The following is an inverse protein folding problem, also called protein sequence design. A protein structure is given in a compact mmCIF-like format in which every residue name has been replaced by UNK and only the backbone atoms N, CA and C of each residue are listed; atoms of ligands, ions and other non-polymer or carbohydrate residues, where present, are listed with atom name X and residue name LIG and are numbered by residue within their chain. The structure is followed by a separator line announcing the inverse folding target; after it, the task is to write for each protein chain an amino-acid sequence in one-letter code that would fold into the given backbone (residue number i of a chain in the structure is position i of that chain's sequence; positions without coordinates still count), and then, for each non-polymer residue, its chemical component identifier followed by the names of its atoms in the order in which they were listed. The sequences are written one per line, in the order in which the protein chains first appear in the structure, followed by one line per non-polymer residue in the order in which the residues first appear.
data_IF_770866557365
#
_entry.id   IF_770866557365
#
_cell.length_a   1.000
_cell.length_b   1.000
_cell.length_c   1.000
_cell.angle_alpha   90.00
_cell.angle_beta   90.00
_cell.angle_gamma   90.00
#
_symmetry.space_group_name_H-M   'P 1'
#
loop_
_entity.id
_entity.type
_entity.pdbx_description
1 polymer ?
#
# COMPACT_ATOMS: atom_id res chain seq x y z
N UNK A 1 34.59 -10.53 -17.88
CA UNK A 1 34.67 -8.40 -17.27
C UNK A 1 33.94 -8.24 -18.89
N UNK A 2 33.00 -7.27 -19.15
CA UNK A 2 31.78 -6.85 -19.47
C UNK A 2 32.39 -5.39 -19.34
N UNK A 3 32.87 -4.64 -19.89
CA UNK A 3 33.42 -2.86 -20.01
C UNK A 3 32.27 -2.43 -20.69
N UNK A 4 30.94 -1.68 -19.88
CA UNK A 4 30.05 -1.01 -20.29
C UNK A 4 30.41 0.30 -21.08
N UNK A 5 30.55 0.42 -22.44
CA UNK A 5 30.79 1.33 -22.72
C UNK A 5 29.55 2.58 -22.46
N UNK A 6 29.63 3.32 -21.22
CA UNK A 6 28.35 4.18 -21.18
C UNK A 6 28.58 5.66 -21.46
N UNK A 7 28.47 5.60 -22.77
CA UNK A 7 28.40 6.75 -23.91
C UNK A 7 26.87 6.92 -23.76
N UNK A 8 26.70 7.93 -22.78
CA UNK A 8 24.93 8.82 -22.85
C UNK A 8 24.74 9.81 -24.36
N UNK A 9 24.62 9.37 -25.47
CA UNK A 9 24.32 10.17 -26.40
C UNK A 9 23.00 10.73 -26.18
N UNK A 10 23.05 12.34 -25.53
CA UNK A 10 22.18 13.32 -25.67
C UNK A 10 21.01 13.45 -26.88
N UNK A 11 20.30 12.63 -27.23
CA UNK A 11 18.72 12.51 -27.85
C UNK A 11 18.17 13.80 -27.90
N UNK A 12 18.74 14.88 -29.20
CA UNK A 12 17.88 16.03 -28.67
C UNK A 12 16.36 15.85 -29.45
N UNK A 13 15.64 15.63 -28.41
CA UNK A 13 14.05 15.61 -28.58
C UNK A 13 13.10 16.68 -29.65
N UNK A 14 12.87 16.47 -30.85
CA UNK A 14 12.26 17.20 -31.69
C UNK A 14 10.84 17.75 -30.72
N UNK A 15 10.73 19.05 -30.91
CA UNK A 15 10.03 20.25 -30.79
C UNK A 15 8.58 19.06 -30.08
N UNK A 16 8.11 18.60 -31.47
CA UNK A 16 6.99 17.89 -30.83
C UNK A 16 6.79 16.57 -29.99
N UNK A 17 7.87 15.98 -29.69
CA UNK A 17 8.24 14.91 -28.94
C UNK A 17 8.19 15.50 -27.21
N UNK A 18 8.73 16.54 -27.37
CA UNK A 18 8.73 17.78 -26.42
C UNK A 18 7.45 17.96 -25.38
N UNK A 19 6.95 18.70 -26.85
CA UNK A 19 5.36 19.03 -26.31
C UNK A 19 4.64 17.75 -25.64
N UNK A 20 4.72 16.03 -26.40
CA UNK A 20 4.12 15.33 -26.22
C UNK A 20 4.39 14.45 -24.75
N UNK A 21 5.45 14.66 -24.47
CA UNK A 21 6.10 14.50 -23.37
C UNK A 21 5.78 15.94 -22.23
N UNK A 22 5.63 16.85 -22.49
CA UNK A 22 5.26 17.69 -21.26
C UNK A 22 3.41 17.52 -20.85
N UNK A 23 2.99 17.12 -22.05
CA UNK A 23 1.34 16.83 -21.99
C UNK A 23 1.18 15.65 -21.55
N UNK A 24 1.75 14.74 -21.48
CA UNK A 24 1.29 13.44 -20.77
C UNK A 24 1.95 13.86 -19.28
N UNK A 25 3.10 14.44 -18.93
CA UNK A 25 3.54 14.61 -17.78
C UNK A 25 2.41 15.88 -16.93
N UNK A 26 1.41 16.80 -17.74
CA UNK A 26 0.35 17.34 -17.51
C UNK A 26 -0.94 16.76 -16.87
N UNK A 27 -1.34 15.34 -17.57
CA UNK A 27 -2.48 14.54 -18.04
C UNK A 27 -1.76 13.84 -16.67
N UNK A 28 -0.53 13.20 -16.43
CA UNK A 28 0.09 12.48 -15.30
C UNK A 28 -0.47 13.55 -13.60
N UNK A 29 0.00 15.12 -13.81
CA UNK A 29 -0.21 15.50 -12.68
C UNK A 29 -1.57 15.51 -12.50
N UNK A 30 -2.52 15.75 -13.32
CA UNK A 30 -3.79 16.43 -13.26
C UNK A 30 -4.49 14.83 -12.68
N UNK A 31 -3.91 13.73 -13.21
CA UNK A 31 -4.57 12.12 -12.48
C UNK A 31 -4.11 12.11 -10.97
N UNK A 32 -3.04 12.67 -10.86
CA UNK A 32 -2.35 12.51 -9.49
C UNK A 32 -2.79 13.55 -8.16
N UNK A 33 -3.82 14.62 -8.48
CA UNK A 33 -4.23 15.85 -8.20
C UNK A 33 -6.15 15.63 -8.16
N UNK A 34 -6.33 14.07 -8.31
CA UNK A 34 -8.24 13.59 -8.65
C UNK A 34 -8.13 12.92 -7.19
N UNK A 35 -8.85 13.46 -7.06
CA UNK A 35 -9.73 12.79 -5.34
C UNK A 35 -9.56 11.06 -5.77
N UNK A 36 -8.94 9.98 -4.57
CA UNK A 36 -8.82 9.12 -4.91
C UNK A 36 -7.39 8.83 -4.34
N UNK A 37 -6.63 9.06 -5.48
CA UNK A 37 -4.82 8.61 -4.98
C UNK A 37 -4.43 8.52 -3.83
N UNK A 38 -4.04 7.57 -3.63
CA UNK A 38 -2.94 7.12 -2.41
C UNK A 38 -2.15 8.07 -2.34
N UNK A 39 -1.87 9.77 -1.75
CA UNK A 39 -1.04 10.32 -0.98
C UNK A 39 0.06 10.13 0.11
N UNK A 40 1.66 10.00 0.32
CA UNK A 40 1.93 10.00 1.35
C UNK A 40 1.01 10.84 2.80
N UNK A 41 0.28 11.85 2.14
CA UNK A 41 -0.58 12.92 3.41
C UNK A 41 -1.66 12.01 3.60
N UNK A 42 -2.65 10.94 2.70
CA UNK A 42 -3.36 10.61 2.68
C UNK A 42 -3.01 8.98 3.42
N UNK A 43 -1.94 8.67 3.61
CA UNK A 43 -1.22 7.23 4.40
C UNK A 43 -1.14 8.38 5.65
N UNK A 44 -0.57 9.32 5.82
CA UNK A 44 -0.37 9.92 7.32
C UNK A 44 -1.89 9.57 7.81
N UNK A 45 -2.87 10.19 6.55
CA UNK A 45 -4.17 10.17 7.50
C UNK A 45 -4.90 8.92 7.99
N UNK A 46 -4.46 8.33 7.35
CA UNK A 46 -4.76 6.44 7.52
C UNK A 46 -4.25 6.26 9.27
N UNK A 47 -2.51 6.42 8.68
CA UNK A 47 -2.27 6.19 10.38
C UNK A 47 -2.56 6.84 11.59
N UNK A 48 -2.73 7.85 11.56
CA UNK A 48 -3.25 8.79 12.30
C UNK A 48 -4.75 8.41 12.76
N UNK A 49 -5.81 7.13 11.89
CA UNK A 49 -6.62 6.59 12.71
C UNK A 49 -6.67 4.86 13.34
N UNK A 50 -5.68 4.89 12.79
CA UNK A 50 -5.12 3.33 13.62
C UNK A 50 -4.06 4.11 14.77
N UNK A 51 -3.58 4.83 14.64
CA UNK A 51 -2.93 5.14 16.39
C UNK A 51 -3.99 5.66 17.38
N UNK A 52 -4.85 5.83 16.57
CA UNK A 52 -6.30 5.97 17.64
C UNK A 52 -6.67 4.92 18.31
N UNK A 53 -7.31 4.19 17.21
CA UNK A 53 -7.85 2.65 17.19
C UNK A 53 -6.61 1.92 18.16
N UNK A 54 -5.31 1.82 17.98
CA UNK A 54 -4.32 0.76 18.43
C UNK A 54 -4.05 1.42 19.56
N UNK A 55 -3.59 1.68 21.33
CA UNK A 55 -3.33 1.56 22.39
C UNK A 55 -1.90 1.40 22.66
N UNK A 56 -1.09 0.77 22.04
CA UNK A 56 -0.22 0.01 22.01
C UNK A 56 1.28 -0.09 21.47
N UNK A 57 2.59 -0.16 21.59
CA UNK A 57 3.62 -0.20 20.56
C UNK A 57 3.14 -1.49 19.32
N UNK A 58 3.06 -0.85 18.58
CA UNK A 58 3.01 -1.46 16.45
C UNK A 58 4.17 -1.51 16.33
N UNK A 59 4.35 -3.02 15.47
CA UNK A 59 5.45 -3.66 14.35
C UNK A 59 4.67 -3.30 13.57
N UNK A 60 4.81 -2.25 12.55
CA UNK A 60 4.40 -2.13 11.58
C UNK A 60 5.13 -3.17 10.29
N UNK A 61 4.19 -4.07 9.47
CA UNK A 61 4.94 -4.02 8.31
C UNK A 61 3.89 -3.50 6.82
N UNK A 62 4.56 -3.35 5.86
CA UNK A 62 4.19 -2.57 4.65
C UNK A 62 5.03 -2.63 3.36
N UNK A 63 4.65 -2.78 2.47
CA UNK A 63 5.76 -2.74 1.10
C UNK A 63 6.24 -1.03 1.43
N UNK A 64 7.27 -1.17 -0.30
CA UNK A 64 8.08 0.00 -0.09
C UNK A 64 7.37 1.08 -1.22
N UNK A 65 5.71 0.83 -1.47
CA UNK A 65 5.16 1.63 -1.70
C UNK A 65 5.23 3.27 -1.45
N UNK A 66 5.49 4.17 -2.82
CA UNK A 66 5.61 5.47 -2.64
C UNK A 66 4.97 5.97 -1.36
N UNK A 67 3.82 5.99 -1.58
CA UNK A 67 2.97 6.86 -0.10
C UNK A 67 3.35 6.52 1.07
N UNK A 68 4.04 4.79 1.10
CA UNK A 68 4.60 4.27 1.97
C UNK A 68 5.94 4.81 3.20
N UNK A 69 6.91 5.24 2.07
CA UNK A 69 8.46 5.94 2.31
C UNK A 69 8.40 7.17 2.34
N UNK A 70 7.60 8.04 1.81
CA UNK A 70 6.95 9.17 1.40
C UNK A 70 7.07 9.81 3.02
N UNK A 71 7.80 10.99 3.13
CA UNK A 71 8.52 11.99 4.23
C UNK A 71 7.10 11.90 5.28
N UNK A 72 5.82 12.55 4.82
CA UNK A 72 4.94 12.85 5.99
C UNK A 72 4.73 11.34 6.48
N UNK A 73 4.62 10.31 5.88
CA UNK A 73 4.35 9.29 6.71
C UNK A 73 5.28 8.72 7.42
N UNK A 74 6.35 8.70 7.18
CA UNK A 74 8.09 8.42 7.93
C UNK A 74 7.95 9.49 9.08
N UNK A 75 7.43 10.93 9.07
CA UNK A 75 7.44 12.07 10.45
C UNK A 75 6.98 11.11 11.24
N UNK A 76 5.66 10.66 10.81
CA UNK A 76 4.44 10.07 11.40
C UNK A 76 4.67 9.08 12.39
N UNK A 77 5.48 7.89 12.06
CA UNK A 77 5.33 6.88 12.38
C UNK A 77 6.97 6.84 13.68
N UNK A 78 7.60 8.14 13.29
CA UNK A 78 9.17 8.02 14.07
C UNK A 78 8.14 8.85 15.30
N UNK A 79 7.02 9.90 15.50
CA UNK A 79 6.38 10.59 15.85
C UNK A 79 5.70 9.08 17.12
N UNK A 80 5.16 8.38 16.40
CA UNK A 80 4.36 7.20 16.88
C UNK A 80 5.32 6.06 17.61
N UNK A 81 6.88 6.18 17.48
CA UNK A 81 7.92 5.30 18.04
C UNK A 81 7.30 3.89 17.57
N UNK A 82 6.65 3.34 16.41
CA UNK A 82 6.49 2.29 16.00
C UNK A 82 7.52 1.79 14.97
N UNK A 83 7.81 0.43 14.88
CA UNK A 83 8.89 0.02 14.65
C UNK A 83 8.82 -0.64 12.71
N UNK A 84 9.26 -0.24 12.29
CA UNK A 84 8.86 -0.36 10.53
C UNK A 84 10.01 -1.52 10.45
N UNK A 85 9.05 -2.76 9.80
CA UNK A 85 10.19 -4.15 9.52
C UNK A 85 10.86 -3.59 7.96
N UNK A 86 11.94 -4.36 7.65
CA UNK A 86 12.36 -3.57 5.99
C UNK A 86 11.79 -4.97 5.42
N UNK A 87 10.93 -4.35 4.34
CA UNK A 87 10.38 -4.94 3.63
C UNK A 87 11.39 -5.27 1.78
N UNK A 88 11.89 -6.09 1.18
CA UNK A 88 12.66 -6.17 0.18
C UNK A 88 11.47 -5.87 -1.10
N UNK A 89 12.42 -5.54 -1.91
CA UNK A 89 11.13 -5.15 -3.29
C UNK A 89 11.00 -6.07 -3.64
N UNK A 90 9.68 -6.45 -4.70
CA UNK A 90 9.00 -6.89 -5.35
C UNK A 90 8.43 -8.32 -4.50
N UNK A 91 8.46 -8.70 -3.11
CA UNK A 91 8.16 -9.76 -2.46
C UNK A 91 7.15 -10.03 -1.78
N UNK A 92 5.92 -9.69 -2.77
CA UNK A 92 4.88 -10.84 -2.17
C UNK A 92 4.57 -11.42 -1.50
N UNK A 93 5.33 -12.50 -2.01
CA UNK A 93 5.51 -13.56 -0.37
C UNK A 93 5.93 -13.82 0.69
N UNK A 94 6.60 -12.76 1.22
CA UNK A 94 6.49 -12.15 2.18
C UNK A 94 5.50 -11.63 3.10
N UNK A 95 4.44 -10.75 2.50
CA UNK A 95 3.69 -10.03 2.57
C UNK A 95 2.88 -10.75 3.20
N UNK A 96 1.94 -11.03 4.76
CA UNK A 96 0.99 -11.96 5.13
C UNK A 96 -0.03 -11.38 4.21
N UNK A 97 -0.55 -9.78 4.00
CA UNK A 97 -1.40 -9.57 3.39
C UNK A 97 -1.94 -10.16 2.36
N UNK A 98 -0.65 -10.25 1.31
CA UNK A 98 -0.47 -10.76 -0.08
C UNK A 98 -0.81 -12.31 0.03
N UNK A 99 0.11 -12.90 0.93
CA UNK A 99 0.40 -14.20 0.55
C UNK A 99 -1.13 -15.48 1.24
N UNK A 100 -1.63 -14.28 2.32
CA UNK A 100 -2.75 -14.71 2.89
C UNK A 100 -3.78 -14.30 2.62
N UNK A 101 -4.44 -13.09 3.02
CA UNK A 101 -5.30 -12.30 3.23
C UNK A 101 -6.49 -12.22 1.95
N UNK A 102 -5.06 -11.94 1.06
CA UNK A 102 -5.80 -11.49 -0.44
C UNK A 102 -5.97 -12.51 -0.96
N UNK A 103 -5.58 -13.69 -0.79
CA UNK A 103 -5.26 -15.09 -1.43
C UNK A 103 -6.69 -15.85 -1.14
N UNK A 104 -6.82 -15.52 0.63
CA UNK A 104 -8.30 -16.45 1.06
C UNK A 104 -9.50 -14.88 0.14
N UNK A 105 -9.07 -14.30 0.53
CA UNK A 105 -10.13 -13.13 -0.22
C UNK A 105 -10.71 -13.71 -1.81
N UNK A 106 -9.49 -13.71 -2.35
CA UNK A 106 -9.92 -13.85 -4.13
C UNK A 106 -10.57 -15.47 -4.28
N UNK A 107 -10.10 -16.42 -3.39
CA UNK A 107 -11.00 -17.27 -3.42
C UNK A 107 -12.83 -17.25 -3.58
N UNK A 108 -12.92 -16.17 -2.05
CA UNK A 108 -14.42 -15.86 -1.83
C UNK A 108 -14.99 -15.06 -2.85
N UNK A 109 -13.93 -14.12 -3.67
CA UNK A 109 -14.45 -13.39 -4.79
C UNK A 109 -14.62 -14.03 -6.22
N UNK A 110 -13.99 -15.52 -6.32
CA UNK A 110 -13.64 -16.04 -7.86
C UNK A 110 -15.14 -16.29 -8.59
N UNK A 111 -16.07 -16.34 -7.58
CA UNK A 111 -17.74 -16.77 -8.30
C UNK A 111 -18.54 -15.28 -8.07
N UNK A 112 -17.93 -14.38 -7.79
CA UNK A 112 -19.02 -13.48 -7.44
C UNK A 112 -18.72 -11.94 -8.44
N UNK A 113 -20.01 -11.42 -8.74
CA UNK A 113 -20.22 -10.55 -9.73
C UNK A 113 -21.10 -9.06 -9.03
N UNK A 114 -20.23 -8.75 -8.24
CA UNK A 114 -21.35 -6.97 -7.89
C UNK A 114 -21.54 -5.81 -9.13
N UNK A 115 -23.06 -5.69 -8.60
CA UNK A 115 -23.71 -4.23 -9.71
C UNK A 115 -23.28 -3.18 -9.10
N UNK A 116 -22.87 -3.10 -7.85
CA UNK A 116 -22.59 -1.73 -7.53
C UNK A 116 -21.31 -1.84 -6.33
N UNK A 117 -20.85 -0.72 -5.78
CA UNK A 117 -19.92 -0.74 -5.24
C UNK A 117 -20.34 -0.38 -3.51
N UNK A 118 -21.43 -0.34 -3.34
CA UNK A 118 -22.06 -0.56 -2.20
C UNK A 118 -22.50 -2.50 -1.75
N UNK A 119 -22.71 -2.43 -3.01
CA UNK A 119 -22.66 -4.04 -2.78
C UNK A 119 -21.27 -4.97 -2.36
N UNK A 120 -20.24 -4.52 -3.40
CA UNK A 120 -18.72 -4.85 -2.79
C UNK A 120 -18.40 -4.48 -1.07
N UNK A 121 -18.62 -3.13 -0.99
CA UNK A 121 -18.07 -3.06 0.16
C UNK A 121 -18.88 -3.50 1.52
N UNK A 122 -20.16 -4.08 0.97
CA UNK A 122 -20.97 -4.48 2.12
C UNK A 122 -20.86 -6.41 2.37
N UNK A 123 -20.06 -6.39 0.89
CA UNK A 123 -19.27 -8.53 1.02
C UNK A 123 -18.13 -8.19 1.91
N UNK A 124 -17.22 -7.46 1.85
CA UNK A 124 -15.91 -7.35 2.38
C UNK A 124 -16.18 -6.65 3.46
N UNK A 125 -16.99 -6.19 4.21
CA UNK A 125 -17.68 -6.02 6.01
C UNK A 125 -17.96 -7.28 6.48
N UNK A 126 -18.80 -8.02 5.64
CA UNK A 126 -19.22 -8.95 5.91
C UNK A 126 -18.25 -10.53 5.99
N UNK A 127 -17.08 -10.21 4.96
CA UNK A 127 -16.21 -11.32 4.92
C UNK A 127 -15.43 -11.50 6.23
N UNK A 128 -14.95 -9.66 6.29
CA UNK A 128 -13.72 -9.77 7.56
C UNK A 128 -14.72 -10.46 8.55
N UNK A 129 -15.58 -9.32 8.97
CA UNK A 129 -16.25 -9.94 10.38
C UNK A 129 -16.45 -11.50 10.47
N UNK A 130 -16.39 -12.30 9.66
CA UNK A 130 -17.05 -14.04 8.85
C UNK A 130 -15.32 -14.47 9.66
N UNK A 131 -14.30 -13.59 9.63
CA UNK A 131 -12.89 -14.04 10.22
C UNK A 131 -12.56 -14.15 11.86
N UNK A 132 -13.12 -13.46 12.39
CA UNK A 132 -12.94 -13.27 13.83
C UNK A 132 -13.45 -14.56 14.31
N UNK A 133 -14.37 -15.27 13.87
CA UNK A 133 -14.54 -16.55 14.96
C UNK A 133 -13.30 -17.70 15.08
N UNK A 134 -12.27 -17.54 14.44
CA UNK A 134 -11.02 -18.21 14.64
C UNK A 134 -10.35 -17.18 15.72
N UNK A 135 -9.95 -17.97 17.36
CA UNK A 135 -9.36 -17.22 17.96
C UNK A 135 -7.89 -17.54 17.57
N UNK A 136 -7.12 -16.59 16.66
CA UNK A 136 -5.12 -16.50 16.71
C UNK A 136 -4.78 -16.51 15.32
N UNK A 137 -5.49 -16.21 14.19
CA UNK A 137 -4.33 -16.06 13.08
C UNK A 137 -5.24 -15.25 11.79
N UNK A 138 -5.82 -14.18 12.00
CA UNK A 138 -6.57 -13.25 10.69
C UNK A 138 -7.12 -12.02 11.57
N UNK A 139 -6.15 -11.26 11.35
CA UNK A 139 -6.10 -9.45 12.19
C UNK A 139 -5.44 -9.83 13.24
N UNK A 140 -4.30 -9.32 13.38
CA UNK A 140 -3.71 -9.34 15.21
C UNK A 140 -3.14 -10.34 15.42
N UNK A 141 -2.09 -11.04 14.35
CA UNK A 141 -0.93 -12.14 14.94
C UNK A 141 -0.45 -11.86 16.51
N UNK A 142 -0.78 -12.14 17.66
CA UNK A 142 0.01 -12.25 18.43
C UNK A 142 0.87 -12.94 18.98
N UNK A 143 2.07 -12.76 18.50
CA UNK A 143 3.32 -13.57 18.83
C UNK A 143 4.27 -12.84 18.86
N UNK A 144 4.35 -12.94 20.58
CA UNK A 144 5.15 -12.15 21.31
C UNK A 144 4.80 -10.44 21.93
N UNK A 145 3.63 -10.34 22.12
CA UNK A 145 3.58 -8.64 22.24
C UNK A 145 3.56 -7.45 21.42
N UNK A 146 3.72 -7.86 20.34
CA UNK A 146 3.61 -7.39 19.11
C UNK A 146 2.68 -7.16 18.01
N UNK A 147 1.93 -5.97 18.23
CA UNK A 147 0.44 -5.61 17.29
C UNK A 147 1.40 -5.63 16.05
N UNK A 148 0.74 -6.26 15.14
CA UNK A 148 1.12 -6.51 13.54
C UNK A 148 -0.22 -5.84 12.63
N UNK A 149 0.09 -4.42 12.49
CA UNK A 149 -1.23 -3.64 11.46
C UNK A 149 -0.37 -4.15 10.47
N UNK A 150 -1.73 -4.54 9.43
CA UNK A 150 -1.15 -4.52 7.99
C UNK A 150 -2.33 -3.44 7.30
N UNK A 151 -1.63 -2.21 6.86
CA UNK A 151 -2.22 -1.45 6.02
C UNK A 151 -2.38 -1.88 4.60
N UNK A 152 -3.88 -2.54 4.82
CA UNK A 152 -4.11 -2.50 3.14
C UNK A 152 -3.95 -1.44 2.01
N UNK A 153 -3.52 -1.47 1.17
CA UNK A 153 -3.43 -0.66 -0.13
C UNK A 153 -4.64 0.26 -0.10
#
# INVERSE_FOLDING_TARGET
MIQKQGHWVPYELKPRDVERRFGTCELLLQRQKRKGFLTGDRYRLQLMRLSRALKEKVILLHDNARPHVAKPGKTYLETLKWEVLPHPPYSPDIAPSDFHLFRSMAHGLADRRFHSYEEAQKWIDSWIASKDGRKGSLVMGNTLNKMFVFLIF
#
